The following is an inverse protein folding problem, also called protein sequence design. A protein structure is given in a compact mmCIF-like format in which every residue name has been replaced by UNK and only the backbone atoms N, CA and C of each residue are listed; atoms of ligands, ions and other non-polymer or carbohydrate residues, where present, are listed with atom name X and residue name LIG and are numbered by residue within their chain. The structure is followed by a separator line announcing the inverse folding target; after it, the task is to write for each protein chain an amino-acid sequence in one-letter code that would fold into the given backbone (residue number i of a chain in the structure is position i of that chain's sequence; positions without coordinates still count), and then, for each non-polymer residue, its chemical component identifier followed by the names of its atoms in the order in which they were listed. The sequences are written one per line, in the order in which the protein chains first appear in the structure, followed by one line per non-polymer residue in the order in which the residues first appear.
data_IF_176034424134
#
_entry.id   IF_176034424134
#
_cell.length_a   1.000
_cell.length_b   1.000
_cell.length_c   1.000
_cell.angle_alpha   90.00
_cell.angle_beta   90.00
_cell.angle_gamma   90.00
#
_symmetry.space_group_name_H-M   'P 1'
#
loop_
_entity.id
_entity.type
_entity.pdbx_description
1 polymer ?
#
# COMPACT_ATOMS: atom_id res chain seq x y z
N UNK A 1 26.51 -16.73 19.14
CA UNK A 1 26.02 -15.24 18.72
C UNK A 1 27.63 -14.83 18.18
N UNK A 2 28.06 -13.90 17.17
CA UNK A 2 29.13 -13.74 16.60
C UNK A 2 28.97 -12.29 15.94
N UNK A 3 29.31 -11.69 15.48
CA UNK A 3 29.57 -10.35 14.69
C UNK A 3 29.79 -10.88 12.98
N UNK A 4 28.11 -9.88 12.50
CA UNK A 4 28.97 -9.45 10.93
C UNK A 4 29.44 -8.82 10.70
N UNK A 5 30.35 -8.72 9.68
CA UNK A 5 30.89 -7.69 9.07
C UNK A 5 30.54 -7.24 7.44
N UNK A 6 30.41 -5.68 7.84
CA UNK A 6 29.38 -5.66 6.09
C UNK A 6 30.06 -4.30 5.33
N UNK A 7 30.46 -4.47 4.51
CA UNK A 7 31.19 -3.59 3.75
C UNK A 7 30.42 -3.43 2.37
N UNK A 8 30.64 -2.60 1.72
CA UNK A 8 30.06 -1.80 -0.21
C UNK A 8 31.25 -1.45 -0.35
N UNK A 9 31.47 -2.55 -1.20
CA UNK A 9 32.91 -1.95 -2.57
C UNK A 9 32.20 -2.01 -3.87
N UNK A 10 32.13 -1.06 -4.34
CA UNK A 10 31.48 -0.51 -6.15
C UNK A 10 29.99 -0.76 -5.83
N UNK A 11 29.43 -1.34 -4.91
CA UNK A 11 28.44 -1.13 -4.67
C UNK A 11 27.74 -2.53 -4.43
N UNK A 12 28.58 -3.55 -4.33
CA UNK A 12 28.09 -5.14 -4.20
C UNK A 12 28.47 -4.75 -2.66
N UNK A 13 27.61 -6.17 -1.80
CA UNK A 13 27.84 -6.12 -0.84
C UNK A 13 28.45 -7.20 -0.48
N UNK A 14 29.57 -7.15 0.90
CA UNK A 14 30.81 -8.12 1.03
C UNK A 14 30.51 -8.43 2.44
N UNK A 15 30.38 -9.55 2.84
CA UNK A 15 29.73 -9.77 3.66
C UNK A 15 30.86 -10.95 4.83
N UNK A 16 31.12 -11.02 6.03
CA UNK A 16 31.93 -12.10 6.45
C UNK A 16 31.24 -11.99 7.85
N UNK A 17 31.04 -13.42 8.96
CA UNK A 17 30.91 -13.75 10.20
C UNK A 17 32.01 -14.30 11.02
N UNK A 18 31.92 -13.80 11.70
CA UNK A 18 33.22 -13.40 12.81
C UNK A 18 32.72 -14.24 14.16
N UNK A 19 33.03 -15.39 14.87
CA UNK A 19 32.54 -16.11 15.80
C UNK A 19 32.74 -15.06 17.27
N UNK A 20 33.98 -14.61 17.35
CA UNK A 20 34.64 -14.11 18.81
C UNK A 20 35.01 -12.34 18.55
N UNK A 21 34.99 -11.78 19.75
CA UNK A 21 35.65 -10.62 19.80
C UNK A 21 36.71 -10.38 19.23
N UNK A 22 38.05 -11.46 19.94
CA UNK A 22 39.37 -11.42 19.63
C UNK A 22 39.38 -11.56 18.12
N UNK A 23 39.17 -12.32 17.39
CA UNK A 23 38.79 -12.66 15.36
C UNK A 23 38.19 -11.59 15.12
N UNK A 24 37.51 -10.72 15.70
CA UNK A 24 37.08 -8.93 14.85
C UNK A 24 38.18 -8.17 15.79
N UNK A 25 38.67 -7.99 16.48
CA UNK A 25 39.96 -6.70 16.99
C UNK A 25 41.28 -7.03 15.86
N UNK A 26 41.51 -8.23 15.49
CA UNK A 26 42.40 -8.85 14.62
C UNK A 26 41.87 -8.58 12.92
N UNK A 27 40.78 -8.56 12.77
CA UNK A 27 39.82 -8.49 11.27
C UNK A 27 41.11 -7.17 10.42
N UNK A 28 41.60 -7.32 9.50
CA UNK A 28 41.62 -6.26 8.67
C UNK A 28 40.72 -5.52 7.48
N UNK A 29 39.70 -6.21 7.62
CA UNK A 29 37.90 -5.77 6.54
C UNK A 29 37.34 -4.39 7.41
N UNK A 30 37.74 -4.39 8.51
CA UNK A 30 36.98 -3.19 8.79
C UNK A 30 38.10 -2.04 8.48
N UNK A 31 36.73 -0.78 8.57
CA UNK A 31 37.57 0.26 7.63
C UNK A 31 36.34 1.26 8.74
N UNK A 32 36.20 2.69 8.34
CA UNK A 32 35.78 3.88 8.57
C UNK A 32 34.48 3.29 8.67
N UNK A 33 33.95 3.15 7.33
CA UNK A 33 32.58 3.18 6.66
C UNK A 33 31.85 1.39 7.07
N UNK A 34 32.57 0.43 7.80
CA UNK A 34 31.97 -0.71 8.42
C UNK A 34 30.44 -0.49 8.52
N UNK A 35 29.83 -1.75 8.68
CA UNK A 35 28.64 -1.82 9.69
C UNK A 35 29.06 -3.51 10.25
N UNK A 36 28.82 -3.19 11.30
CA UNK A 36 29.22 -4.73 12.48
C UNK A 36 28.21 -5.00 13.26
N UNK A 37 27.08 -6.02 13.22
CA UNK A 37 26.16 -6.04 14.34
C UNK A 37 26.43 -7.34 14.66
N UNK A 38 25.70 -7.84 15.76
CA UNK A 38 25.67 -9.13 16.59
C UNK A 38 24.65 -9.88 15.95
N UNK A 39 25.00 -11.40 15.50
CA UNK A 39 23.57 -12.21 15.13
C UNK A 39 24.31 -13.27 15.00
N UNK A 40 23.07 -14.58 14.84
CA UNK A 40 23.62 -16.05 14.41
C UNK A 40 24.23 -15.84 12.90
N UNK A 41 25.34 -16.71 12.90
CA UNK A 41 25.69 -17.40 11.59
C UNK A 41 25.13 -16.82 10.30
N UNK A 42 23.82 -17.78 10.39
CA UNK A 42 22.74 -17.72 9.29
C UNK A 42 22.09 -16.45 9.08
N UNK A 43 22.17 -15.07 9.72
CA UNK A 43 21.42 -14.43 9.56
C UNK A 43 22.64 -13.32 8.41
N UNK A 44 22.36 -13.49 7.38
CA UNK A 44 23.40 -12.88 6.27
C UNK A 44 22.28 -11.75 5.63
N UNK A 45 22.88 -10.50 5.39
CA UNK A 45 22.82 -9.32 5.23
C UNK A 45 22.36 -9.79 4.02
N UNK A 46 21.02 -8.88 3.25
CA UNK A 46 21.10 -8.73 1.98
C UNK A 46 20.63 -7.23 1.79
N UNK A 47 20.80 -6.94 1.06
CA UNK A 47 21.03 -4.95 0.21
C UNK A 47 19.05 -5.50 -0.09
N UNK A 48 18.15 -4.72 -0.03
CA UNK A 48 17.13 -4.86 0.40
C UNK A 48 16.38 -4.50 -1.41
N UNK A 49 16.94 -4.08 -2.25
CA UNK A 49 16.92 -3.73 -3.89
C UNK A 49 17.49 -4.80 -4.19
N UNK A 50 17.97 -6.22 -3.64
CA UNK A 50 17.89 -7.92 -4.24
C UNK A 50 17.43 -8.30 -3.69
N UNK A 51 16.85 -8.09 -2.51
CA UNK A 51 15.52 -9.12 -2.25
C UNK A 51 14.24 -9.25 -2.03
N UNK A 52 13.80 -10.51 -2.73
CA UNK A 52 12.37 -10.29 -3.06
C UNK A 52 11.69 -10.26 -2.03
N UNK A 53 11.99 -10.34 -1.22
CA UNK A 53 11.00 -10.21 0.15
C UNK A 53 11.37 -8.40 0.99
N UNK A 54 12.14 -7.65 0.31
CA UNK A 54 12.43 -6.52 0.93
C UNK A 54 12.33 -5.50 -0.09
N UNK A 55 12.45 -6.21 -1.83
CA UNK A 55 12.86 -4.47 -2.71
C UNK A 55 11.40 -3.99 -2.84
N UNK A 56 10.33 -4.13 -2.45
CA UNK A 56 8.85 -3.23 -2.37
C UNK A 56 9.26 -1.91 -1.61
N UNK A 57 10.15 -2.59 -0.30
CA UNK A 57 10.55 -1.38 0.12
C UNK A 57 11.44 -0.15 -0.40
N UNK A 58 11.89 -0.65 -0.89
CA UNK A 58 12.83 0.62 -1.86
C UNK A 58 11.57 1.72 -3.09
N UNK A 59 10.65 0.58 -3.04
CA UNK A 59 9.28 1.54 -4.15
C UNK A 59 9.05 2.70 -3.25
N UNK A 60 8.96 3.69 -3.56
CA UNK A 60 8.59 4.31 -2.67
C UNK A 60 6.88 5.01 -2.49
N UNK A 61 6.62 4.28 -3.88
CA UNK A 61 4.26 4.28 -3.80
C UNK A 61 4.38 3.41 -3.12
N UNK A 62 5.03 1.64 -2.50
CA UNK A 62 4.65 0.82 -1.34
C UNK A 62 4.69 1.26 -0.24
N UNK A 63 5.56 2.14 -0.04
CA UNK A 63 5.88 2.78 0.94
C UNK A 63 4.77 3.83 1.43
N UNK A 64 4.91 4.51 0.41
CA UNK A 64 3.51 5.58 1.08
C UNK A 64 1.99 4.77 1.38
N UNK A 65 1.84 3.68 0.01
CA UNK A 65 0.81 2.86 0.20
C UNK A 65 0.47 2.72 1.47
N UNK A 66 1.83 1.97 2.42
CA UNK A 66 1.77 1.23 4.16
C UNK A 66 1.15 2.68 5.07
N UNK A 67 2.19 3.34 4.52
CA UNK A 67 1.58 4.89 5.24
C UNK A 67 0.69 5.13 5.74
N UNK A 68 -0.12 5.49 4.10
CA UNK A 68 -1.09 5.81 4.04
C UNK A 68 -2.40 4.73 4.75
N UNK A 69 -2.53 3.15 4.91
CA UNK A 69 -3.04 2.35 5.69
C UNK A 69 -2.92 2.45 7.22
N UNK A 70 -1.44 3.06 7.76
CA UNK A 70 -1.29 3.35 8.58
C UNK A 70 -1.93 4.41 9.93
N UNK A 71 -1.56 5.00 8.75
CA UNK A 71 -2.74 6.57 9.02
C UNK A 71 -4.22 6.38 9.41
N UNK A 72 -4.85 6.05 7.69
CA UNK A 72 -6.30 5.69 7.87
C UNK A 72 -6.32 4.71 9.58
N UNK A 73 -5.66 3.74 10.23
CA UNK A 73 -5.95 2.94 11.12
C UNK A 73 -5.90 4.33 12.31
N UNK A 74 -4.79 5.01 12.24
CA UNK A 74 -4.98 5.76 13.26
C UNK A 74 -5.83 6.96 13.72
N UNK A 75 -6.50 7.33 12.20
CA UNK A 75 -7.74 8.18 12.37
C UNK A 75 -8.86 7.55 12.66
N UNK A 76 -9.29 6.51 11.69
CA UNK A 76 -10.62 5.76 12.31
C UNK A 76 -10.96 5.05 13.67
N UNK A 77 -9.48 5.21 13.98
CA UNK A 77 -10.05 4.95 15.63
C UNK A 77 -10.31 5.93 16.50
N UNK A 78 -9.74 7.47 15.92
CA UNK A 78 -10.05 8.92 16.60
C UNK A 78 -11.72 8.62 16.57
N UNK A 79 -12.23 8.63 14.80
CA UNK A 79 -13.48 8.42 14.95
C UNK A 79 -14.14 7.26 15.10
N UNK A 80 -14.14 6.46 15.94
CA UNK A 80 -14.56 5.83 16.97
C UNK A 80 -15.40 4.24 15.55
N UNK A 81 -14.31 4.16 14.89
CA UNK A 81 -14.66 3.06 13.46
C UNK A 81 -14.33 1.60 13.80
N UNK A 82 -14.38 0.82 13.93
CA UNK A 82 -14.44 -0.80 14.46
C UNK A 82 -13.40 -0.90 13.30
N UNK A 83 -12.67 -1.20 12.89
CA UNK A 83 -11.72 -1.92 11.79
C UNK A 83 -11.29 -3.20 12.05
N UNK A 84 -11.56 -4.12 11.16
CA UNK A 84 -10.78 -5.20 11.03
C UNK A 84 -10.09 -5.25 9.52
N UNK A 85 -8.93 -5.96 9.81
CA UNK A 85 -7.83 -5.71 8.47
C UNK A 85 -8.09 -7.08 7.82
N UNK A 86 -8.05 -6.97 6.19
CA UNK A 86 -8.56 -8.15 5.40
C UNK A 86 -6.62 -8.39 5.66
N UNK A 87 -6.82 -9.68 5.71
CA UNK A 87 -6.14 -10.67 4.95
C UNK A 87 -6.06 -11.34 3.60
N UNK A 88 -5.18 -10.78 3.00
CA UNK A 88 -4.86 -10.76 1.06
C UNK A 88 -4.24 -11.65 0.90
N UNK A 89 -4.14 -13.36 1.98
CA UNK A 89 -4.18 -14.31 1.77
C UNK A 89 -4.32 -14.84 0.97
N UNK A 90 -3.81 -15.45 -0.69
CA UNK A 90 -4.19 -16.28 -1.54
C UNK A 90 -5.26 -17.74 -1.18
N UNK A 91 -4.86 -18.20 -0.11
CA UNK A 91 -5.85 -19.40 0.46
C UNK A 91 -7.03 -18.89 1.15
N UNK A 92 -6.89 -17.62 1.93
CA UNK A 92 -8.23 -16.89 2.62
C UNK A 92 -9.31 -16.74 1.01
N UNK A 93 -8.45 -15.89 0.16
CA UNK A 93 -9.16 -15.61 -1.27
C UNK A 93 -9.71 -17.13 -1.86
N UNK A 94 -9.83 -18.18 -1.87
CA UNK A 94 -10.42 -19.26 -2.20
C UNK A 94 -11.48 -19.56 -2.72
N UNK A 95 -11.94 -19.41 -1.03
CA UNK A 95 -13.84 -18.90 -0.34
C UNK A 95 -14.14 -17.99 -1.04
N UNK A 96 -14.22 -17.05 -1.85
CA UNK A 96 -14.30 -15.89 -1.81
C UNK A 96 -14.84 -15.83 -3.74
N UNK A 97 -14.38 -16.97 -4.29
CA UNK A 97 -14.59 -17.29 -5.81
C UNK A 97 -15.69 -18.30 -6.23
N UNK A 98 -16.54 -17.52 -6.35
CA UNK A 98 -18.02 -18.07 -6.78
C UNK A 98 -17.78 -18.81 -8.59
N UNK A 99 -16.65 -17.95 -9.26
CA UNK A 99 -16.01 -18.71 -10.36
C UNK A 99 -14.34 -18.77 -10.36
N UNK A 100 -13.98 -19.60 -11.19
CA UNK A 100 -12.41 -19.48 -11.02
C UNK A 100 -11.82 -18.79 -11.93
N UNK A 101 -12.84 -18.01 -12.72
CA UNK A 101 -12.42 -16.87 -14.55
C UNK A 101 -12.50 -15.99 -13.89
N UNK A 102 -13.55 -15.34 -12.80
CA UNK A 102 -13.62 -13.98 -11.99
C UNK A 102 -12.78 -13.66 -11.20
N UNK A 103 -11.61 -12.31 -11.60
CA UNK A 103 -11.15 -11.79 -10.75
C UNK A 103 -11.35 -10.60 -9.82
N UNK A 104 -11.03 -10.77 -8.68
CA UNK A 104 -11.75 -10.27 -7.08
C UNK A 104 -10.56 -9.33 -6.89
N UNK A 105 -11.07 -8.33 -6.15
CA UNK A 105 -9.93 -7.58 -5.55
C UNK A 105 -10.62 -6.92 -3.91
N UNK A 106 -10.16 -7.50 -2.82
CA UNK A 106 -10.75 -7.09 -1.27
C UNK A 106 -9.65 -5.29 -0.87
N UNK A 107 -10.39 -4.83 -0.69
CA UNK A 107 -9.85 -3.45 0.29
C UNK A 107 -8.99 -3.97 1.32
N UNK A 108 -8.61 -2.95 1.91
CA UNK A 108 -7.39 -3.41 3.02
C UNK A 108 -8.40 -3.77 4.56
N UNK A 109 -9.59 -2.97 4.98
CA UNK A 109 -10.25 -3.16 6.11
C UNK A 109 -11.68 -3.51 5.69
N UNK A 110 -12.71 -4.04 6.75
CA UNK A 110 -14.03 -3.63 7.07
C UNK A 110 -14.08 -2.67 8.04
N UNK A 111 -14.83 -1.98 8.37
CA UNK A 111 -15.87 -1.20 9.21
C UNK A 111 -17.05 -1.91 9.35
N UNK A 112 -16.40 -2.47 10.88
CA UNK A 112 -17.87 -3.43 11.75
C UNK A 112 -18.91 -2.60 11.92
N UNK A 113 -18.83 -1.49 12.14
CA UNK A 113 -19.93 -0.84 13.21
C UNK A 113 -20.93 -0.24 11.77
N UNK A 114 -20.45 -0.63 10.72
CA UNK A 114 -20.89 0.43 9.41
C UNK A 114 -21.24 -1.05 8.48
N UNK A 115 -21.58 -2.21 8.92
CA UNK A 115 -22.64 -3.54 7.98
C UNK A 115 -21.11 -4.02 7.42
N UNK A 116 -20.15 -4.02 7.81
CA UNK A 116 -18.69 -4.60 7.39
C UNK A 116 -18.46 -3.78 6.32
N UNK A 117 -18.65 -2.58 5.49
CA UNK A 117 -18.26 -1.29 4.64
C UNK A 117 -16.71 -1.80 4.74
N UNK A 118 -16.23 -1.54 3.79
CA UNK A 118 -14.88 -2.44 2.83
C UNK A 118 -14.67 -1.20 2.09
N UNK A 119 -13.21 -0.93 2.80
CA UNK A 119 -12.15 0.47 2.43
C UNK A 119 -11.29 -0.11 2.08
N UNK A 120 -10.66 0.42 0.25
CA UNK A 120 -9.76 0.21 0.20
C UNK A 120 -9.00 1.63 0.02
N UNK A 121 -7.37 2.04 0.45
CA UNK A 121 -6.67 2.39 1.53
C UNK A 121 -6.05 2.92 -0.22
N UNK A 122 -5.47 4.19 -0.57
CA UNK A 122 -4.86 4.65 -1.30
C UNK A 122 -4.24 6.00 -0.97
N UNK A 123 -2.69 6.23 -1.56
CA UNK A 123 -2.16 7.17 -1.80
C UNK A 123 -1.85 7.40 -2.95
N UNK A 124 -2.23 8.90 -3.22
CA UNK A 124 -2.44 8.85 -4.94
C UNK A 124 -1.77 10.46 -5.18
N UNK A 125 -1.42 10.99 -6.11
CA UNK A 125 -0.38 11.95 -6.63
C UNK A 125 -1.63 12.73 -7.01
N UNK A 126 -2.45 13.79 -6.73
CA UNK A 126 -3.37 14.83 -7.80
C UNK A 126 -2.54 15.60 -8.81
N UNK A 127 -2.85 15.79 -9.78
CA UNK A 127 -2.47 16.25 -10.90
C UNK A 127 -2.95 17.25 -11.16
N UNK A 128 -2.99 18.44 -11.84
CA UNK A 128 -3.21 19.55 -12.10
C UNK A 128 -3.73 19.17 -13.42
N UNK A 129 -5.23 19.70 -13.73
CA UNK A 129 -5.82 19.08 -15.48
C UNK A 129 -7.44 20.28 -15.16
N UNK A 130 -7.07 21.49 -16.14
CA UNK A 130 -7.68 22.32 -16.80
C UNK A 130 -8.99 22.83 -14.92
N UNK A 131 -8.44 22.79 -13.68
CA UNK A 131 -9.59 22.32 -13.11
C UNK A 131 -11.27 21.71 -12.77
N UNK A 132 -11.08 20.73 -12.29
CA UNK A 132 -10.52 20.02 -11.19
C UNK A 132 -9.41 19.31 -11.21
N UNK A 133 -8.55 19.41 -9.97
CA UNK A 133 -7.20 18.31 -10.42
C UNK A 133 -7.87 17.04 -10.32
N UNK A 134 -6.97 16.46 -10.70
CA UNK A 134 -7.35 14.62 -11.18
C UNK A 134 -6.22 13.67 -10.24
N UNK A 135 -6.91 12.44 -10.06
CA UNK A 135 -6.15 11.33 -10.37
C UNK A 135 -6.43 10.06 -10.90
N UNK A 136 -5.47 9.33 -10.89
CA UNK A 136 -5.53 8.07 -11.82
C UNK A 136 -5.64 6.91 -10.98
N UNK A 137 -6.52 6.08 -11.41
CA UNK A 137 -6.98 4.78 -10.99
C UNK A 137 -7.37 3.98 -12.08
N UNK A 138 -6.06 2.47 -11.71
CA UNK A 138 -6.38 1.56 -12.67
C UNK A 138 -7.61 1.35 -13.03
N UNK A 139 -8.01 0.19 -14.31
CA UNK A 139 -9.43 0.32 -15.13
C UNK A 139 -9.66 -1.44 -14.30
N UNK A 140 -8.20 -2.31 -14.04
CA UNK A 140 -8.52 -3.98 -13.89
C UNK A 140 -8.85 -3.57 -12.15
N UNK A 141 -8.44 -2.52 -11.40
CA UNK A 141 -8.53 -2.85 -10.01
C UNK A 141 -9.80 -2.39 -10.14
N UNK A 142 -10.54 -1.29 -10.96
CA UNK A 142 -12.06 -1.17 -10.63
C UNK A 142 -13.02 -2.39 -11.31
N UNK A 143 -12.27 -2.67 -12.13
CA UNK A 143 -12.96 -3.92 -12.48
C UNK A 143 -13.10 -5.11 -11.12
N UNK A 144 -12.07 -5.66 -10.63
CA UNK A 144 -11.34 -6.34 -9.30
C UNK A 144 -12.48 -5.96 -8.21
N UNK A 145 -12.90 -4.99 -7.92
CA UNK A 145 -13.26 -4.08 -7.15
C UNK A 145 -15.29 -4.50 -7.03
N UNK A 146 -15.17 -3.98 -8.35
CA UNK A 146 -16.78 -4.03 -8.99
C UNK A 146 -17.26 -5.57 -8.83
N UNK A 147 -16.76 -6.75 -9.49
CA UNK A 147 -16.76 -8.05 -9.02
C UNK A 147 -16.90 -8.17 -7.89
N UNK A 148 -16.07 -7.96 -6.71
CA UNK A 148 -16.02 -8.11 -5.03
C UNK A 148 -17.21 -7.61 -4.33
N UNK A 149 -17.38 -6.73 -5.00
CA UNK A 149 -19.11 -5.77 -4.40
C UNK A 149 -20.21 -6.35 -4.99
N UNK A 150 -20.10 -6.53 -6.18
CA UNK A 150 -21.67 -8.14 -6.78
C UNK A 150 -21.45 -9.19 -6.23
N UNK A 151 -20.31 -9.72 -5.49
CA UNK A 151 -20.57 -11.17 -4.97
C UNK A 151 -20.69 -10.75 -3.70
N UNK A 152 -19.97 -10.08 -2.76
CA UNK A 152 -20.10 -9.95 -1.33
C UNK A 152 -21.34 -8.98 -1.04
N UNK A 153 -22.12 -8.32 -2.24
CA UNK A 153 -23.50 -7.12 -1.82
C UNK A 153 -22.62 -6.29 -0.72
N UNK A 154 -21.11 -5.94 -0.53
CA UNK A 154 -20.93 -5.02 0.71
C UNK A 154 -20.45 -4.15 -0.32
N UNK A 155 -20.39 -2.71 0.06
CA UNK A 155 -20.53 -1.28 -1.09
C UNK A 155 -18.82 -1.34 -0.67
N UNK A 156 -17.86 -1.21 -1.40
CA UNK A 156 -16.42 -0.32 -1.15
C UNK A 156 -16.23 0.64 -1.49
N UNK A 157 -15.51 1.30 -0.66
CA UNK A 157 -15.08 2.65 -0.87
C UNK A 157 -13.98 3.03 -0.75
N UNK A 158 -13.43 3.77 -1.59
CA UNK A 158 -11.71 4.16 -1.52
C UNK A 158 -11.47 5.52 -0.55
N UNK A 159 -10.55 5.02 -0.03
CA UNK A 159 -9.91 6.20 0.76
C UNK A 159 -8.35 6.56 0.16
N UNK A 160 -8.59 7.94 -0.40
CA UNK A 160 -7.91 8.09 -1.15
C UNK A 160 -6.78 9.41 -0.31
N UNK A 161 -5.80 8.65 -0.08
CA UNK A 161 -4.99 10.41 0.49
C UNK A 161 -3.86 11.22 -0.63
N UNK A 162 -3.60 12.21 -0.70
CA UNK A 162 -2.94 13.10 -1.88
C UNK A 162 -1.71 12.84 -0.80
N UNK A 163 -0.81 12.45 -2.32
CA UNK A 163 0.98 12.17 -1.76
C UNK A 163 1.41 13.53 -2.17
N UNK A 164 1.75 14.34 -1.20
CA UNK A 164 2.70 15.63 -1.96
C UNK A 164 3.84 15.51 -2.66
N UNK A 165 4.38 16.54 -3.12
CA UNK A 165 5.55 16.19 -4.22
C UNK A 165 7.15 16.18 -3.59
N UNK A 166 6.87 16.29 -2.34
CA UNK A 166 8.38 15.87 -1.23
C UNK A 166 8.16 14.33 -0.84
N UNK A 167 6.67 13.53 -1.05
CA UNK A 167 6.72 12.36 -0.74
C UNK A 167 6.00 12.12 0.77
N UNK A 168 5.77 13.25 1.14
CA UNK A 168 4.59 13.20 2.87
C UNK A 168 3.03 13.13 1.70
N UNK A 169 2.53 12.69 3.12
CA UNK A 169 0.79 12.54 2.89
C UNK A 169 0.60 13.73 3.78
N UNK A 170 -1.01 14.31 2.59
CA UNK A 170 -1.24 14.94 2.99
C UNK A 170 -2.57 14.20 4.17
N UNK A 171 -2.93 14.87 5.12
CA UNK A 171 -2.70 13.42 6.46
C UNK A 171 -5.01 13.71 6.28
N UNK A 172 -5.43 14.47 5.57
CA UNK A 172 -7.07 14.53 5.42
C UNK A 172 -7.43 13.60 3.72
N UNK A 173 -7.77 12.32 4.38
CA UNK A 173 -8.29 11.68 3.23
C UNK A 173 -9.42 12.06 2.53
N UNK A 174 -9.83 11.94 1.31
CA UNK A 174 -11.01 11.81 0.54
C UNK A 174 -11.75 10.23 0.22
N UNK A 175 -13.19 10.76 0.09
CA UNK A 175 -13.32 9.41 -0.04
C UNK A 175 -14.55 9.18 -1.28
N UNK A 176 -14.54 7.90 -2.53
CA UNK A 176 -15.36 7.98 -3.22
C UNK A 176 -15.73 6.19 -3.06
N UNK A 177 -16.92 5.88 -3.26
CA UNK A 177 -17.70 4.58 -3.57
C UNK A 177 -17.27 4.33 -4.89
N UNK A 178 -16.75 2.62 -4.65
CA UNK A 178 -16.72 2.28 -6.29
C UNK A 178 -18.06 2.33 -7.52
N UNK A 179 -19.46 2.46 -6.35
CA UNK A 179 -20.82 3.00 -6.97
C UNK A 179 -20.66 3.78 -7.75
N UNK A 180 -19.70 4.93 -7.47
CA UNK A 180 -20.20 6.56 -8.30
C UNK A 180 -18.84 6.61 -8.97
N UNK A 181 -17.46 5.95 -8.84
CA UNK A 181 -17.33 5.70 -10.41
C UNK A 181 -17.50 4.87 -11.59
N UNK A 182 -18.04 3.78 -10.94
CA UNK A 182 -18.99 3.00 -12.73
C UNK A 182 -20.09 3.86 -13.02
N UNK A 183 -20.75 4.20 -12.41
CA UNK A 183 -22.20 5.32 -12.46
C UNK A 183 -21.62 6.85 -13.23
N UNK A 184 -20.03 6.79 -13.24
CA UNK A 184 -19.68 8.21 -14.57
C UNK A 184 -18.80 7.47 -14.78
N UNK A 185 -18.34 6.37 -15.13
CA UNK A 185 -17.25 5.88 -15.72
C UNK A 185 -17.11 6.07 -17.18
N UNK A 186 -18.13 6.37 -18.02
CA UNK A 186 -18.15 6.78 -19.52
C UNK A 186 -18.14 8.02 -19.87
N UNK A 187 -17.78 8.92 -18.61
CA UNK A 187 -17.84 10.19 -18.78
C UNK A 187 -15.84 10.66 -18.23
N UNK A 188 -15.30 9.20 -17.88
CA UNK A 188 -13.95 9.71 -17.59
C UNK A 188 -12.99 9.17 -18.66
N UNK A 189 -12.19 9.87 -18.98
CA UNK A 189 -10.92 9.44 -20.09
C UNK A 189 -10.38 8.27 -19.51
N UNK A 190 -9.59 7.34 -20.40
CA UNK A 190 -8.77 6.73 -20.30
C UNK A 190 -7.52 7.17 -20.44
N UNK A 191 -6.75 6.89 -19.83
CA UNK A 191 -5.21 7.65 -19.70
C UNK A 191 -3.84 6.38 -19.51
N UNK A 192 -2.78 5.80 -20.56
CA UNK A 192 -2.10 4.85 -20.06
C UNK A 192 -1.16 5.55 -18.52
N UNK A 193 -0.71 4.90 -17.59
CA UNK A 193 0.06 4.92 -16.82
C UNK A 193 0.90 3.82 -15.81
N UNK A 194 2.44 3.92 -16.58
CA UNK A 194 3.04 3.02 -15.45
C UNK A 194 2.70 1.75 -16.71
N UNK A 195 2.52 1.83 -18.02
CA UNK A 195 1.97 0.55 -18.44
C UNK A 195 0.56 0.19 -18.16
N UNK A 196 -0.34 0.79 -17.34
CA UNK A 196 -1.32 0.02 -17.19
C UNK A 196 -2.45 1.67 -17.81
N UNK A 197 -4.13 0.52 -17.79
CA UNK A 197 -5.19 1.87 -18.67
C UNK A 197 -5.52 2.18 -17.36
N UNK A 198 -5.43 3.63 -17.06
CA UNK A 198 -6.15 4.08 -15.79
C UNK A 198 -7.39 5.13 -16.40
N UNK A 199 -8.48 5.08 -15.58
CA UNK A 199 -9.33 6.24 -15.65
C UNK A 199 -8.67 7.62 -14.39
N UNK A 200 -9.04 8.46 -15.37
CA UNK A 200 -8.19 9.53 -14.74
C UNK A 200 -9.81 9.86 -14.15
N UNK A 201 -9.93 10.53 -12.98
CA UNK A 201 -10.63 10.81 -12.47
C UNK A 201 -10.46 12.22 -11.61
N UNK A 202 -11.89 13.32 -11.66
CA UNK A 202 -11.36 14.44 -11.36
C UNK A 202 -12.02 14.13 -9.83
N UNK A 203 -11.07 15.07 -8.79
CA UNK A 203 -11.12 14.77 -7.57
C UNK A 203 -12.48 15.74 -6.98
N UNK A 204 -13.23 16.28 -7.57
CA UNK A 204 -14.66 17.13 -7.63
C UNK A 204 -15.33 15.67 -7.22
N UNK A 205 -15.01 14.22 -7.64
CA UNK A 205 -16.00 13.34 -7.49
C UNK A 205 -15.81 12.68 -5.77
N UNK A 206 -14.56 13.27 -4.93
CA UNK A 206 -14.12 13.05 -4.04
C UNK A 206 -14.92 13.65 -2.85
N UNK A 207 -15.42 13.22 -1.54
CA UNK A 207 -15.88 13.41 -0.44
C UNK A 207 -15.05 13.74 0.42
N UNK A 208 -15.07 14.62 1.94
CA UNK A 208 -13.70 15.08 1.79
C UNK A 208 -14.30 14.66 3.16
N UNK A 209 -13.21 13.76 4.39
CA UNK A 209 -13.07 13.38 5.84
C UNK A 209 -13.57 12.59 5.88
N UNK A 210 -13.93 11.64 7.42
CA UNK A 210 -14.82 10.69 7.55
C UNK A 210 -16.20 10.61 7.52
N UNK A 211 -17.03 11.80 7.46
CA UNK A 211 -18.37 12.56 6.96
C UNK A 211 -18.92 11.26 6.41
N UNK A 212 -18.00 11.35 4.94
CA UNK A 212 -18.52 10.08 3.74
C UNK A 212 -18.89 8.52 4.40
N UNK A 213 -18.29 8.34 5.10
CA UNK A 213 -18.59 7.04 5.76
C UNK A 213 -19.76 6.40 6.76
N UNK A 214 -20.69 7.62 7.21
CA UNK A 214 -21.85 8.26 8.19
C UNK A 214 -23.13 7.62 6.63
N UNK A 215 -23.01 8.10 5.77
CA UNK A 215 -23.69 8.08 4.62
C UNK A 215 -24.18 6.40 4.24
N UNK A 216 -23.17 5.76 5.11
CA UNK A 216 -23.58 4.39 5.14
C UNK A 216 -24.46 3.70 6.18
N UNK A 217 -24.58 4.56 7.26
CA UNK A 217 -25.40 3.98 8.55
C UNK A 217 -26.76 4.02 7.82
N UNK A 218 -27.30 3.54 8.17
CA UNK A 218 -28.80 3.14 8.56
C UNK A 218 -29.19 2.71 9.78
#
# INVERSE_FOLDING_TARGET
MGFHIVNLNNGVLEHEYIRTEKELAFSDKIKEDTIIYQGEENWKPVRVGDSEKYKDYCNLDFRAGMKAQQLFKEQARRESLMLEEINQDVDSFANYKLDKTTRYKRGDFLVRNYRNLEIEVKCKRFYPDKNPKVFYFNVQDLMKHSNMQESSQTPIILAIYERSKDGGIIEEPNFVSIDMINKNKNKLKIEPTNNEDCYKIPISYLKKGFGFIKEFSW
#
